data_IF_176041189850
#
_entry.id   IF_176041189850
#
_cell.length_a   1.000
_cell.length_b   1.000
_cell.length_c   1.000
_cell.angle_alpha   90.00
_cell.angle_beta   90.00
_cell.angle_gamma   90.00
#
_symmetry.space_group_name_H-M   'P 1'
#
loop_
_entity.id
_entity.type
_entity.pdbx_description
1 polymer ?
#
# COMPACT_ATOMS: atom_id res chain seq x y z
N UNK A 1 20.29 7.10 1.37
CA UNK A 1 19.24 6.82 3.21
C UNK A 1 20.36 5.60 3.10
N UNK A 2 21.59 5.66 4.41
CA UNK A 2 22.24 4.84 5.12
C UNK A 2 21.45 3.69 5.01
N UNK A 3 21.77 2.62 4.95
CA UNK A 3 21.41 1.16 5.28
C UNK A 3 21.52 1.07 6.85
N UNK A 4 19.86 0.99 7.49
CA UNK A 4 19.60 1.30 9.01
C UNK A 4 20.21 -0.61 9.52
N UNK A 5 20.02 -1.85 8.34
CA UNK A 5 20.00 -2.87 8.25
C UNK A 5 21.64 -3.41 8.45
N UNK A 6 21.81 -3.83 9.85
CA UNK A 6 23.14 -4.44 10.03
C UNK A 6 22.73 -6.21 9.99
N UNK A 7 23.72 -7.04 9.25
CA UNK A 7 23.37 -8.70 9.59
C UNK A 7 23.18 -8.88 11.03
N UNK A 8 21.95 -9.53 11.49
CA UNK A 8 21.73 -9.99 12.97
C UNK A 8 21.09 -9.33 13.65
N UNK A 9 20.27 -8.16 13.41
CA UNK A 9 19.30 -7.40 13.51
C UNK A 9 17.65 -8.11 13.13
N UNK A 10 16.93 -8.58 14.28
CA UNK A 10 15.30 -8.67 14.29
C UNK A 10 14.74 -7.33 14.37
N UNK A 11 14.58 -6.97 13.00
CA UNK A 11 13.59 -6.36 12.94
C UNK A 11 12.12 -7.04 12.71
N UNK A 12 11.56 -6.97 13.81
CA UNK A 12 10.55 -8.06 13.96
C UNK A 12 9.41 -6.89 13.18
N UNK A 13 8.93 -6.31 12.19
CA UNK A 13 7.87 -5.56 11.57
C UNK A 13 6.26 -6.25 11.04
N UNK A 14 5.00 -5.73 11.55
CA UNK A 14 3.54 -6.06 10.94
C UNK A 14 3.07 -4.91 10.40
N UNK A 15 2.13 -5.28 9.40
CA UNK A 15 1.82 -4.01 8.76
C UNK A 15 0.38 -4.57 8.50
N UNK A 16 -0.46 -3.81 8.92
CA UNK A 16 -1.66 -4.09 8.23
C UNK A 16 -1.93 -4.31 6.70
N UNK A 17 -2.48 -5.52 5.90
CA UNK A 17 -2.20 -5.81 4.38
C UNK A 17 -2.99 -4.18 3.64
N UNK A 18 -4.28 -3.68 4.47
CA UNK A 18 -4.57 -2.29 3.93
C UNK A 18 -3.43 -1.53 3.35
N UNK A 19 -2.78 -1.25 4.17
CA UNK A 19 -1.21 0.22 4.10
C UNK A 19 -0.29 -0.71 2.80
N UNK A 20 -0.62 -1.42 3.29
CA UNK A 20 0.44 -2.37 1.99
C UNK A 20 0.05 -2.65 0.59
N UNK A 21 -1.17 -2.27 0.17
CA UNK A 21 -1.71 -2.80 -0.51
C UNK A 21 -1.98 -1.32 -1.00
N UNK A 22 -2.05 -0.30 -0.63
CA UNK A 22 -2.15 1.43 -0.73
C UNK A 22 -1.22 1.87 -1.10
N UNK A 23 0.12 1.14 -0.58
CA UNK A 23 1.44 1.65 -0.87
C UNK A 23 1.73 0.75 -2.38
N UNK A 24 1.35 -0.31 -2.17
CA UNK A 24 1.31 -1.04 -3.92
C UNK A 24 0.93 -0.17 -4.86
N UNK A 25 -0.24 -0.28 -4.91
CA UNK A 25 -1.06 0.87 -5.43
C UNK A 25 -0.80 2.47 -5.82
N UNK A 26 0.31 2.73 -5.16
CA UNK A 26 1.05 4.13 -5.15
C UNK A 26 2.06 3.85 -5.94
N UNK A 27 2.96 2.73 -5.78
CA UNK A 27 4.11 2.35 -6.76
C UNK A 27 3.59 2.05 -7.92
N UNK A 28 2.18 1.30 -7.75
CA UNK A 28 2.00 1.39 -10.15
C UNK A 28 1.90 2.39 -10.43
N UNK A 29 1.08 3.41 -9.64
CA UNK A 29 0.70 4.44 -9.92
C UNK A 29 2.19 5.11 -10.93
N UNK A 30 2.87 5.14 -9.76
CA UNK A 30 4.27 5.95 -9.78
C UNK A 30 4.77 5.49 -11.53
N UNK A 31 4.98 3.75 -11.27
CA UNK A 31 5.74 3.24 -12.63
C UNK A 31 5.00 3.00 -13.65
N UNK A 32 3.48 3.81 -13.97
CA UNK A 32 2.88 4.55 -15.07
C UNK A 32 3.08 5.89 -15.68
N UNK A 33 4.25 6.34 -15.10
CA UNK A 33 4.60 7.51 -15.81
C UNK A 33 4.46 8.48 -15.14
N UNK A 34 5.08 9.57 -14.75
CA UNK A 34 4.49 10.28 -14.01
C UNK A 34 5.14 12.16 -14.01
N UNK A 35 5.74 11.99 -14.89
CA UNK A 35 5.88 13.39 -15.32
C UNK A 35 5.27 14.08 -16.24
N UNK A 36 4.56 15.42 -15.64
CA UNK A 36 3.83 16.56 -16.03
C UNK A 36 3.36 16.53 -17.38
N UNK A 37 4.58 16.31 -18.21
CA UNK A 37 4.94 16.60 -19.45
C UNK A 37 3.83 15.23 -20.13
N UNK A 38 4.77 13.86 -19.52
CA UNK A 38 4.09 12.88 -20.46
C UNK A 38 2.50 12.42 -20.20
N UNK A 39 1.94 13.01 -18.85
CA UNK A 39 0.55 13.26 -18.20
C UNK A 39 -0.46 13.97 -19.02
N UNK A 40 0.48 15.30 -19.81
CA UNK A 40 -0.25 16.46 -20.42
C UNK A 40 -0.49 15.83 -22.17
N UNK A 41 0.46 15.04 -22.67
CA UNK A 41 0.70 14.46 -24.04
C UNK A 41 0.01 13.19 -24.09
N UNK A 42 -0.18 12.48 -22.77
CA UNK A 42 -1.07 11.00 -22.80
C UNK A 42 -2.61 11.17 -24.00
N UNK A 43 -2.68 10.48 -24.18
CA UNK A 43 -4.29 10.45 -24.72
C UNK A 43 -4.96 10.85 -23.98
N UNK A 44 -6.07 11.77 -24.09
CA UNK A 44 -7.48 11.61 -22.90
C UNK A 44 -8.38 11.08 -22.50
N UNK A 45 -8.96 9.76 -23.19
CA UNK A 45 -9.26 8.52 -23.00
C UNK A 45 -8.82 7.94 -21.85
N UNK A 46 -6.94 7.83 -22.47
CA UNK A 46 -6.65 6.85 -21.31
C UNK A 46 -5.98 7.39 -20.43
N UNK A 47 -5.79 8.66 -20.41
CA UNK A 47 -5.75 9.80 -18.81
C UNK A 47 -6.75 9.94 -17.85
N UNK A 48 -8.13 9.87 -18.39
CA UNK A 48 -9.45 9.18 -18.03
C UNK A 48 -9.27 8.45 -16.93
N UNK A 49 -9.25 7.17 -17.92
CA UNK A 49 -9.50 5.67 -17.80
C UNK A 49 -8.57 5.21 -16.21
N UNK A 50 -7.21 6.02 -16.52
CA UNK A 50 -6.18 5.60 -15.82
C UNK A 50 -6.28 5.97 -14.31
N UNK A 51 -7.03 7.43 -13.89
CA UNK A 51 -6.93 8.22 -13.30
C UNK A 51 -8.15 7.13 -12.39
N UNK A 52 -9.43 7.14 -13.24
CA UNK A 52 -10.36 6.64 -12.94
C UNK A 52 -10.20 5.24 -12.14
N UNK A 53 -9.61 4.45 -12.74
CA UNK A 53 -9.23 3.22 -12.62
C UNK A 53 -8.37 3.12 -11.13
N UNK A 54 -7.36 3.90 -11.03
CA UNK A 54 -6.59 3.72 -9.67
C UNK A 54 -7.52 4.43 -8.28
N UNK A 55 -8.26 5.43 -8.82
CA UNK A 55 -9.23 5.81 -7.93
C UNK A 55 -10.05 4.99 -7.25
N UNK A 56 -10.68 3.96 -8.20
CA UNK A 56 -11.42 2.53 -8.25
C UNK A 56 -10.85 1.61 -7.30
N UNK A 57 -9.91 1.54 -7.77
CA UNK A 57 -8.80 0.46 -6.44
C UNK A 57 -8.66 1.09 -4.98
N UNK A 58 -8.21 2.25 -5.16
CA UNK A 58 -8.13 2.76 -4.13
C UNK A 58 -9.19 2.72 -2.93
N UNK A 59 -10.56 2.64 -3.29
CA UNK A 59 -11.72 2.75 -3.04
C UNK A 59 -11.95 1.52 -2.70
N UNK A 60 -12.04 0.30 -3.85
CA UNK A 60 -11.97 -1.14 -3.10
C UNK A 60 -11.25 -1.56 -2.08
N UNK A 61 -10.23 -1.21 -2.06
CA UNK A 61 -9.09 -1.11 -0.45
C UNK A 61 -9.63 -0.68 0.35
N UNK A 62 -10.04 1.15 0.25
CA UNK A 62 -10.60 0.99 1.87
C UNK A 62 -12.09 0.77 2.14
N UNK A 63 -12.91 0.11 1.23
CA UNK A 63 -13.98 -0.28 1.87
C UNK A 63 -14.02 -1.90 1.87
N UNK A 64 -12.61 -2.20 2.21
CA UNK A 64 -12.46 -3.90 1.97
C UNK A 64 -10.90 -3.63 2.92
N UNK A 65 -10.93 -2.43 3.97
CA UNK A 65 -9.65 -2.42 4.63
C UNK A 65 -9.31 -3.98 5.33
N UNK A 66 -8.31 -4.09 5.12
CA UNK A 66 -7.70 -5.89 4.97
C UNK A 66 -6.40 -5.44 6.85
N UNK A 67 -6.88 -5.57 7.57
CA UNK A 67 -6.65 -5.87 8.75
C UNK A 67 -5.30 -6.66 8.77
N UNK A 68 -5.01 -7.40 7.98
CA UNK A 68 -4.39 -9.02 8.54
C UNK A 68 -2.92 -8.40 8.50
N UNK A 69 -2.35 -8.98 9.64
CA UNK A 69 -1.11 -8.84 9.91
C UNK A 69 0.13 -9.21 8.69
N UNK A 70 0.69 -8.52 7.82
CA UNK A 70 1.52 -8.62 7.07
C UNK A 70 3.33 -8.65 7.65
N UNK A 71 4.15 -10.01 7.86
CA UNK A 71 5.26 -9.88 8.32
C UNK A 71 5.60 -11.10 8.76
N UNK A 72 6.81 -11.95 8.11
CA UNK A 72 6.93 -12.80 8.87
C UNK A 72 8.83 -12.72 8.71
N UNK A 73 9.76 -12.77 8.96
CA UNK A 73 11.03 -12.69 9.20
C UNK A 73 11.76 -11.68 7.73
N UNK A 74 12.32 -10.70 8.84
CA UNK A 74 13.55 -9.82 8.30
C UNK A 74 13.63 -9.05 7.16
N UNK A 75 11.93 -7.77 7.09
CA UNK A 75 11.57 -6.57 6.60
C UNK A 75 10.14 -6.75 6.12
N UNK A 76 10.10 -4.94 6.33
CA UNK A 76 8.56 -4.58 5.82
C UNK A 76 8.96 -5.17 4.14
N UNK A 77 10.18 -4.97 3.45
CA UNK A 77 9.89 -4.74 1.79
C UNK A 77 9.86 -6.05 1.49
N UNK A 78 10.07 -7.34 2.11
CA UNK A 78 9.59 -8.78 1.77
C UNK A 78 8.75 -9.29 2.22
N UNK A 79 7.49 -8.90 2.59
CA UNK A 79 5.82 -9.23 2.84
C UNK A 79 5.40 -9.59 1.69
N UNK A 80 4.80 -10.88 1.05
CA UNK A 80 4.00 -10.58 -0.09
C UNK A 80 2.72 -10.50 -0.05
N UNK A 81 1.96 -10.89 1.28
CA UNK A 81 0.73 -10.62 1.20
C UNK A 81 -0.03 -12.28 1.31
N UNK A 82 0.92 -13.39 0.81
CA UNK A 82 0.50 -14.77 0.39
C UNK A 82 0.36 -15.51 1.95
N UNK A 83 -0.55 -16.30 1.52
CA UNK A 83 -1.32 -16.98 2.93
C UNK A 83 -1.64 -16.44 4.19
N UNK A 84 -2.28 -15.57 4.14
CA UNK A 84 -2.80 -14.98 5.19
C UNK A 84 -4.59 -14.99 5.16
N UNK A 85 -5.15 -14.74 6.59
CA UNK A 85 -6.58 -14.70 6.73
C UNK A 85 -7.02 -13.41 6.43
N UNK A 86 -7.61 -12.95 5.58
CA UNK A 86 -8.26 -11.62 5.56
C UNK A 86 -9.81 -11.06 5.60
N UNK A 87 -10.14 -10.24 6.65
CA UNK A 87 -11.55 -10.06 7.11
C UNK A 87 -11.33 -8.43 6.99
N UNK A 88 -13.27 -8.47 6.76
CA UNK A 88 -13.60 -6.58 6.38
C UNK A 88 -13.37 -5.58 7.65
N UNK A 89 -13.14 -4.59 7.71
CA UNK A 89 -13.24 -3.88 8.68
C UNK A 89 -14.05 -2.41 8.43
N UNK A 90 -14.14 -1.64 9.59
CA UNK A 90 -14.36 -0.14 9.56
C UNK A 90 -13.26 0.41 8.97
N UNK A 91 -13.00 1.17 7.93
CA UNK A 91 -11.54 1.97 7.83
C UNK A 91 -11.37 3.09 8.23
N UNK A 92 -12.19 3.84 8.74
CA UNK A 92 -11.97 4.96 10.05
C UNK A 92 -11.81 4.82 11.16
N UNK A 93 -12.39 3.76 11.77
CA UNK A 93 -12.05 3.10 13.00
C UNK A 93 -10.47 2.80 13.18
N UNK A 94 -10.66 1.41 12.39
CA UNK A 94 -8.80 1.39 11.89
C UNK A 94 -8.10 2.26 11.81
N UNK A 95 -8.02 3.21 11.38
CA UNK A 95 -7.12 4.30 10.68
C UNK A 95 -6.60 4.91 11.79
N UNK A 96 -7.85 5.53 12.89
CA UNK A 96 -7.88 6.01 14.60
C UNK A 96 -7.11 5.24 15.24
N UNK A 97 -7.55 3.77 15.05
CA UNK A 97 -6.80 2.97 16.23
C UNK A 97 -5.28 2.84 15.82
N UNK A 98 -4.79 2.85 14.54
CA UNK A 98 -3.70 2.34 13.93
C UNK A 98 -2.85 3.77 14.27
N UNK A 99 -3.29 4.73 14.16
CA UNK A 99 -2.88 6.20 14.48
C UNK A 99 -2.61 6.34 16.15
N UNK A 100 -3.52 5.84 17.04
CA UNK A 100 -3.46 5.78 18.61
C UNK A 100 -2.34 5.21 18.59
N UNK A 101 -1.81 4.35 18.02
CA UNK A 101 -0.96 3.09 18.66
C UNK A 101 0.47 2.79 17.50
N UNK A 102 0.30 4.12 16.32
CA UNK A 102 1.83 4.27 15.93
C UNK A 102 2.83 4.74 16.75
N UNK A 103 4.41 3.93 16.72
CA UNK A 103 5.26 4.43 17.38
C UNK A 103 6.60 5.18 16.85
#
# INVERSE_FOLDING_TARGET
MNDVLVEGDRYEGYIMAVYHQLHCLSTLTISLGISQQEWHDMNPRIREHRSHCVEYLRQSILCNADTTLEGDTGSWTKSTGWGQTHSCVDFDALTKWADDRGI
#
